data_IF_682480711334
#
_entry.id   IF_682480711334
#
_cell.length_a   1.000
_cell.length_b   1.000
_cell.length_c   1.000
_cell.angle_alpha   90.00
_cell.angle_beta   90.00
_cell.angle_gamma   90.00
#
_symmetry.space_group_name_H-M   'P 1'
#
loop_
_entity.id
_entity.type
_entity.pdbx_description
1 polymer ?
#
# COMPACT_ATOMS: atom_id res chain seq x y z
N UNK A 1 8.14 8.03 -34.63
CA UNK A 1 8.00 9.09 -33.03
C UNK A 1 6.47 10.47 -33.72
N UNK A 2 5.98 10.15 -33.58
CA UNK A 2 4.81 11.37 -33.59
C UNK A 2 4.98 12.21 -32.73
N UNK A 3 4.88 13.52 -32.90
CA UNK A 3 5.17 14.69 -32.39
C UNK A 3 3.31 15.22 -32.47
N UNK A 4 2.43 15.33 -31.32
CA UNK A 4 1.64 16.32 -31.96
C UNK A 4 0.88 17.32 -30.98
N UNK A 5 1.05 18.58 -31.81
CA UNK A 5 1.14 19.59 -31.31
C UNK A 5 -0.50 20.14 -31.35
N UNK A 6 -1.37 20.43 -30.13
CA UNK A 6 -2.64 21.04 -30.09
C UNK A 6 -2.69 22.64 -29.17
N UNK A 7 -3.31 23.28 -30.26
CA UNK A 7 -3.50 24.57 -29.81
C UNK A 7 -5.06 24.78 -29.20
N UNK A 8 -4.90 25.03 -27.95
CA UNK A 8 -5.99 25.57 -27.20
C UNK A 8 -6.48 27.13 -27.64
N UNK A 9 -7.97 27.47 -27.55
CA UNK A 9 -8.25 29.31 -27.16
C UNK A 9 -8.98 29.14 -26.38
N UNK A 10 -9.82 30.17 -25.50
CA UNK A 10 -10.88 30.21 -25.29
C UNK A 10 -11.76 31.40 -26.05
N UNK A 11 -12.96 30.99 -26.39
CA UNK A 11 -13.90 31.86 -26.99
C UNK A 11 -14.78 32.88 -26.10
N UNK A 12 -14.63 34.08 -25.88
CA UNK A 12 -15.24 35.20 -25.34
C UNK A 12 -16.32 35.11 -26.17
N UNK A 13 -17.80 35.38 -25.44
CA UNK A 13 -19.16 35.33 -25.98
C UNK A 13 -19.72 36.99 -25.21
N UNK A 14 -19.63 37.89 -25.74
CA UNK A 14 -20.35 39.22 -24.88
C UNK A 14 -21.98 38.83 -25.15
N UNK A 15 -22.89 39.76 -24.24
CA UNK A 15 -24.27 39.45 -24.07
C UNK A 15 -25.31 39.64 -25.69
N UNK A 16 -24.61 40.51 -26.17
CA UNK A 16 -24.86 40.89 -27.61
C UNK A 16 -24.84 40.07 -28.83
N UNK A 17 -23.83 38.98 -28.48
CA UNK A 17 -23.34 37.67 -29.28
C UNK A 17 -22.24 38.13 -30.23
N UNK A 18 -21.57 39.46 -29.80
CA UNK A 18 -20.21 39.49 -30.26
C UNK A 18 -19.19 38.72 -29.58
N UNK A 19 -18.18 38.03 -30.07
CA UNK A 19 -17.13 37.06 -29.66
C UNK A 19 -15.51 37.73 -29.82
N UNK A 20 -14.96 37.47 -29.32
CA UNK A 20 -13.87 37.10 -28.90
C UNK A 20 -12.71 35.92 -28.52
N UNK A 21 -11.56 35.67 -29.48
CA UNK A 21 -10.55 34.94 -28.85
C UNK A 21 -9.67 35.08 -27.65
N UNK A 22 -9.29 34.58 -27.20
CA UNK A 22 -8.35 34.70 -26.17
C UNK A 22 -6.73 34.35 -27.54
N UNK A 23 -5.57 34.39 -26.93
CA UNK A 23 -4.09 34.10 -27.61
C UNK A 23 -4.61 32.40 -27.46
N UNK A 24 -3.32 31.71 -28.70
CA UNK A 24 -3.53 29.97 -28.91
C UNK A 24 -2.76 29.97 -27.59
N UNK A 25 -3.05 28.81 -26.80
CA UNK A 25 -1.54 28.24 -26.06
C UNK A 25 -1.90 26.33 -27.04
N UNK A 26 -0.17 26.28 -27.25
CA UNK A 26 0.22 25.53 -27.76
C UNK A 26 0.92 24.52 -26.38
N UNK A 27 0.30 23.18 -26.75
CA UNK A 27 0.64 21.88 -26.22
C UNK A 27 1.18 21.16 -26.96
N UNK A 28 2.43 21.02 -26.68
CA UNK A 28 3.06 19.68 -27.28
C UNK A 28 3.11 18.49 -26.71
N UNK A 29 2.35 17.46 -27.03
CA UNK A 29 2.47 16.10 -26.46
C UNK A 29 3.72 15.15 -26.66
N UNK A 30 5.18 15.11 -25.95
CA UNK A 30 5.61 14.11 -26.01
C UNK A 30 5.07 12.65 -25.77
N UNK A 31 4.44 12.11 -26.59
CA UNK A 31 4.04 10.75 -26.07
C UNK A 31 5.33 9.53 -26.61
N UNK A 32 6.30 9.72 -24.97
CA UNK A 32 7.00 8.68 -24.92
C UNK A 32 6.02 7.59 -24.47
N UNK A 33 5.57 6.92 -25.35
CA UNK A 33 4.84 5.27 -24.74
C UNK A 33 5.35 4.73 -24.08
N UNK A 34 6.01 5.06 -23.13
CA UNK A 34 7.28 3.79 -22.32
C UNK A 34 6.83 4.25 -20.74
N UNK A 35 5.87 5.21 -20.64
CA UNK A 35 5.47 5.34 -19.09
C UNK A 35 4.28 3.95 -18.79
N UNK A 36 4.67 2.77 -18.38
CA UNK A 36 4.25 1.68 -17.22
C UNK A 36 3.84 2.14 -16.56
N UNK A 37 2.30 2.08 -16.36
CA UNK A 37 1.31 2.35 -15.33
C UNK A 37 1.83 2.78 -13.78
N UNK A 38 2.47 4.13 -13.32
CA UNK A 38 2.33 3.96 -12.28
C UNK A 38 1.81 3.54 -11.25
N UNK A 39 2.25 2.40 -10.67
CA UNK A 39 1.27 2.17 -9.64
C UNK A 39 0.53 2.93 -8.73
N UNK A 40 -0.09 2.86 -8.51
CA UNK A 40 -1.43 4.20 -8.03
C UNK A 40 -0.88 3.75 -6.36
N UNK A 41 -0.52 2.84 -5.66
CA UNK A 41 0.41 2.55 -4.51
C UNK A 41 1.48 2.15 -4.39
N UNK A 42 2.26 2.41 -3.53
CA UNK A 42 3.61 1.84 -3.11
C UNK A 42 3.12 0.42 -1.84
N UNK A 43 4.22 -0.40 -2.39
CA UNK A 43 4.83 -1.27 -1.20
C UNK A 43 4.98 -1.20 -0.14
N UNK A 44 4.17 -0.91 1.14
CA UNK A 44 4.79 -0.51 2.42
C UNK A 44 3.82 -1.76 3.06
N UNK A 45 5.11 -2.12 4.11
CA UNK A 45 4.05 -2.56 5.75
C UNK A 45 4.35 -1.29 6.49
N UNK A 46 3.09 -1.06 7.27
CA UNK A 46 3.13 0.13 8.49
C UNK A 46 3.63 -0.49 9.71
N UNK A 47 4.07 0.21 10.70
CA UNK A 47 3.97 -0.24 12.39
C UNK A 47 2.79 -0.62 13.39
N UNK A 48 2.54 -1.51 13.80
CA UNK A 48 1.85 -1.86 14.50
C UNK A 48 0.78 -0.62 15.13
N UNK A 49 -0.72 -0.78 15.34
CA UNK A 49 -0.65 -0.09 16.31
C UNK A 49 -1.77 -0.18 17.23
N UNK A 50 -2.08 -0.34 18.23
CA UNK A 50 -0.95 0.28 19.63
C UNK A 50 0.15 -0.65 19.25
N UNK A 51 1.55 0.27 19.26
CA UNK A 51 3.13 -0.89 19.93
C UNK A 51 3.80 0.13 20.67
N UNK A 52 3.84 -0.35 22.00
CA UNK A 52 3.81 -1.77 22.83
C UNK A 52 1.95 -2.25 22.78
N UNK A 53 1.84 -3.35 22.66
CA UNK A 53 0.13 -3.55 22.98
C UNK A 53 -0.02 -4.83 24.15
N UNK A 54 -1.56 -5.08 24.20
CA UNK A 54 -1.45 -5.84 25.02
C UNK A 54 -3.66 -6.28 24.75
N UNK A 55 -3.99 -7.39 24.14
CA UNK A 55 -3.28 -8.18 23.58
C UNK A 55 -3.89 -8.14 22.53
N UNK A 56 -4.30 -6.49 22.07
CA UNK A 56 -4.66 -6.68 20.44
C UNK A 56 -3.79 -5.67 20.16
N UNK A 57 -3.93 -5.38 18.40
CA UNK A 57 -2.82 -4.61 17.72
C UNK A 57 -3.61 -4.87 16.18
N UNK A 58 -3.48 -3.81 15.43
CA UNK A 58 -3.60 -3.39 14.08
C UNK A 58 -2.64 -4.01 13.52
N UNK A 59 -2.30 -4.46 12.32
CA UNK A 59 -1.00 -4.55 11.16
C UNK A 59 -1.57 -4.03 9.81
N UNK A 60 -1.40 -3.19 9.35
CA UNK A 60 -1.20 -2.57 7.96
C UNK A 60 -0.70 -2.39 6.56
N UNK A 61 -1.02 -3.06 5.58
CA UNK A 61 0.24 -3.05 4.56
C UNK A 61 -0.62 -2.29 3.34
N UNK A 62 0.05 -2.34 1.93
CA UNK A 62 -0.13 -1.53 0.76
C UNK A 62 0.45 -2.25 0.25
N UNK A 63 -0.26 -2.77 -0.94
CA UNK A 63 0.34 -3.52 -2.15
C UNK A 63 0.28 -2.48 -3.56
N UNK A 64 1.04 -2.61 -4.21
CA UNK A 64 1.34 -1.31 -5.12
C UNK A 64 0.53 -2.12 -6.36
N UNK A 65 1.01 -4.00 -6.65
CA UNK A 65 0.37 -4.59 -7.52
C UNK A 65 -0.43 -5.77 -7.14
N UNK A 66 -1.18 -6.56 -7.96
CA UNK A 66 -1.59 -8.11 -7.07
C UNK A 66 -0.80 -8.69 -7.01
N UNK A 67 -0.68 -9.45 -6.12
CA UNK A 67 0.60 -10.17 -5.34
C UNK A 67 0.21 -11.25 -4.59
N UNK A 68 0.74 -12.34 -4.87
CA UNK A 68 1.04 -13.27 -3.53
C UNK A 68 1.36 -13.03 -2.57
N UNK A 69 0.19 -12.92 -1.51
CA UNK A 69 0.97 -12.16 0.25
C UNK A 69 1.04 -13.23 1.43
N UNK A 70 2.50 -12.92 1.49
CA UNK A 70 2.30 -13.74 3.17
C UNK A 70 2.53 -12.46 4.13
N UNK A 71 1.58 -13.20 5.29
CA UNK A 71 2.12 -11.81 6.80
C UNK A 71 2.19 -12.97 7.76
N UNK A 72 3.75 -12.81 8.41
CA UNK A 72 4.03 -13.94 9.44
C UNK A 72 4.57 -13.40 10.76
N UNK A 73 4.19 -13.79 11.62
CA UNK A 73 5.22 -13.42 12.96
C UNK A 73 6.12 -14.53 13.46
N UNK A 74 6.90 -13.95 13.90
CA UNK A 74 8.53 -14.34 14.26
C UNK A 74 8.79 -14.49 15.68
N UNK A 75 9.24 -15.03 16.39
CA UNK A 75 10.06 -14.98 17.72
C UNK A 75 11.53 -14.50 17.75
N UNK A 76 12.18 -13.83 18.30
CA UNK A 76 13.75 -13.84 18.43
C UNK A 76 14.89 -14.52 18.16
N UNK A 77 14.39 -16.10 17.69
CA UNK A 77 14.94 -17.23 17.15
C UNK A 77 14.94 -17.02 15.70
N UNK A 78 13.93 -16.37 15.28
CA UNK A 78 13.58 -17.15 13.63
C UNK A 78 11.91 -17.55 13.46
N UNK A 79 11.85 -18.83 14.52
CA UNK A 79 10.98 -19.41 14.56
C UNK A 79 9.38 -19.14 14.11
N UNK A 80 8.93 -19.46 13.32
CA UNK A 80 7.28 -18.74 13.04
C UNK A 80 6.54 -19.10 14.25
N UNK A 81 5.65 -18.06 14.65
CA UNK A 81 4.73 -18.71 16.38
C UNK A 81 3.41 -17.90 15.22
N UNK A 82 2.67 -17.57 14.38
CA UNK A 82 1.31 -17.71 13.34
C UNK A 82 1.93 -17.25 11.86
N UNK A 83 0.56 -17.61 10.90
CA UNK A 83 0.64 -17.09 9.68
C UNK A 83 -0.20 -16.25 9.76
N UNK A 84 -0.84 -15.27 9.72
CA UNK A 84 -2.15 -14.56 9.44
C UNK A 84 -2.14 -14.23 8.48
N UNK A 85 -1.38 -13.90 7.28
CA UNK A 85 -2.21 -14.29 6.01
C UNK A 85 -1.32 -15.04 4.66
N UNK A 86 -2.12 -15.61 3.82
CA UNK A 86 -1.31 -16.26 3.09
C UNK A 86 -2.21 -16.72 1.95
N UNK A 87 -2.31 -15.64 1.13
CA UNK A 87 -3.57 -15.60 -0.26
C UNK A 87 -2.80 -14.53 -0.90
N UNK A 88 -3.42 -14.40 -2.09
CA UNK A 88 -3.50 -13.65 -3.36
C UNK A 88 -4.83 -12.39 -2.55
N UNK A 89 -3.78 -11.14 -3.47
CA UNK A 89 -4.38 -10.13 -3.21
C UNK A 89 -4.37 -9.25 -4.17
N UNK A 90 -5.13 -8.23 -4.56
CA UNK A 90 -4.92 -6.98 -5.64
C UNK A 90 -4.11 -6.26 -5.10
N UNK A 91 -3.82 -4.88 -5.43
CA UNK A 91 -3.05 -3.85 -5.53
C UNK A 91 -4.38 -3.60 -4.64
N UNK A 92 -3.58 -2.87 -3.30
CA UNK A 92 -4.58 -1.79 -2.05
C UNK A 92 -4.04 -1.73 -1.05
N UNK A 93 -5.13 -1.48 -0.34
CA UNK A 93 -4.04 -1.32 1.95
C UNK A 93 -5.24 -2.13 2.40
N UNK A 94 -4.79 -2.73 3.17
CA UNK A 94 -5.26 -3.80 3.96
C UNK A 94 -4.88 -3.62 5.43
N UNK A 95 -5.81 -4.27 6.24
CA UNK A 95 -5.25 -4.58 7.98
C UNK A 95 -5.77 -5.63 8.40
N UNK A 96 -5.28 -6.17 9.45
CA UNK A 96 -5.75 -7.21 10.05
C UNK A 96 -5.83 -7.10 11.51
N UNK A 97 -6.57 -7.66 12.26
CA UNK A 97 -6.93 -7.16 13.67
C UNK A 97 -5.28 -8.77 13.94
N UNK A 98 -4.64 -8.33 15.26
CA UNK A 98 -3.35 -9.56 15.61
C UNK A 98 -4.01 -9.51 16.83
N UNK A 99 -4.39 -10.78 17.61
CA UNK A 99 -4.81 -10.70 19.01
C UNK A 99 -3.67 -12.01 19.54
N UNK A 100 -2.83 -11.94 20.42
CA UNK A 100 -1.69 -12.36 20.75
C UNK A 100 -2.67 -13.67 22.45
N UNK A 101 -3.45 -13.50 22.60
CA UNK A 101 -4.16 -14.44 23.46
C UNK A 101 -4.76 -15.17 22.96
N UNK A 102 -5.74 -14.81 21.65
CA UNK A 102 -6.85 -15.33 21.31
C UNK A 102 -7.08 -15.55 19.68
N UNK A 103 -5.85 -15.81 19.32
CA UNK A 103 -5.78 -16.52 17.58
C UNK A 103 -5.31 -17.34 17.26
N UNK A 104 -6.76 -18.36 16.12
CA UNK A 104 -6.55 -19.07 15.73
C UNK A 104 -5.58 -19.78 14.92
N UNK A 105 -4.75 -18.72 14.23
CA UNK A 105 -3.93 -19.16 13.57
C UNK A 105 -2.09 -18.73 14.26
N UNK A 106 -2.21 -19.13 15.85
CA UNK A 106 -1.16 -19.27 16.65
C UNK A 106 -0.61 -20.67 16.86
N UNK A 107 0.52 -20.73 16.59
CA UNK A 107 1.03 -21.96 16.96
C UNK A 107 1.15 -22.82 18.40
N UNK A 108 0.77 -21.62 19.39
CA UNK A 108 0.47 -21.64 20.83
C UNK A 108 -0.80 -21.04 21.16
N UNK A 109 -1.41 -22.05 22.37
CA UNK A 109 -2.79 -20.89 22.89
C UNK A 109 -2.49 -19.43 23.40
N UNK A 110 -1.40 -18.86 23.72
CA UNK A 110 -1.10 -17.51 23.58
C UNK A 110 0.52 -17.04 23.55
N UNK A 111 0.69 -16.47 22.86
CA UNK A 111 2.35 -15.57 22.83
C UNK A 111 2.82 -14.69 24.30
N UNK A 112 3.49 -15.14 25.12
CA UNK A 112 4.38 -14.28 26.37
C UNK A 112 4.21 -12.67 25.81
N UNK A 113 4.58 -12.19 26.83
CA UNK A 113 5.49 -10.97 27.04
C UNK A 113 6.50 -10.88 26.70
N UNK A 114 6.90 -10.06 25.52
CA UNK A 114 8.69 -9.99 24.51
C UNK A 114 8.04 -9.21 23.36
N UNK A 115 9.48 -9.28 22.84
CA UNK A 115 10.19 -8.73 21.69
C UNK A 115 9.78 -10.05 20.22
N UNK A 116 8.47 -9.48 18.99
CA UNK A 116 8.68 -10.55 18.10
C UNK A 116 8.73 -9.58 17.19
N UNK A 117 8.87 -10.89 15.82
CA UNK A 117 8.79 -9.54 14.46
C UNK A 117 7.72 -10.16 13.35
N UNK A 118 6.87 -9.07 12.85
CA UNK A 118 6.53 -9.40 11.83
C UNK A 118 6.92 -9.39 10.19
N UNK A 119 6.79 -10.54 9.80
CA UNK A 119 7.13 -9.81 7.90
C UNK A 119 5.91 -10.16 7.11
N UNK A 120 6.31 -8.92 6.03
CA UNK A 120 5.04 -9.17 4.75
C UNK A 120 6.30 -9.52 3.82
N UNK A 121 5.68 -10.37 3.04
CA UNK A 121 6.03 -10.74 1.88
C UNK A 121 5.26 -10.35 0.81
N UNK A 122 5.42 -9.77 -0.32
CA UNK A 122 4.59 -9.66 -1.83
C UNK A 122 5.12 -9.75 -2.81
N UNK A 123 5.24 -10.71 -3.59
CA UNK A 123 6.32 -10.76 -4.29
C UNK A 123 7.71 -10.88 -4.23
N UNK A 124 8.47 -9.46 -4.74
CA UNK A 124 9.30 -9.02 -5.10
C UNK A 124 9.75 -8.23 -3.27
N UNK A 125 8.72 -7.77 -2.73
CA UNK A 125 8.81 -6.97 -1.93
C UNK A 125 9.24 -7.95 -0.50
N UNK A 126 9.82 -7.67 0.47
CA UNK A 126 9.96 -8.11 1.67
C UNK A 126 10.17 -7.03 2.69
N UNK A 127 9.02 -6.77 3.77
CA UNK A 127 9.92 -5.63 4.82
C UNK A 127 8.99 -6.21 6.38
N UNK A 128 10.00 -5.92 6.88
CA UNK A 128 9.95 -6.75 8.47
C UNK A 128 9.85 -5.68 9.31
N UNK A 129 8.82 -5.98 10.42
CA UNK A 129 9.12 -4.62 11.48
C UNK A 129 8.84 -5.46 12.87
N UNK A 130 9.22 -4.72 14.35
CA UNK A 130 9.31 -5.15 15.47
C UNK A 130 7.81 -5.04 15.81
N UNK A 131 7.45 -5.92 16.94
CA UNK A 131 6.28 -5.93 17.35
C UNK A 131 6.46 -6.39 18.86
N UNK A 132 5.80 -5.13 20.11
CA UNK A 132 6.44 -5.73 21.27
C UNK A 132 4.94 -5.77 21.91
N UNK A 133 4.80 -7.43 22.91
CA UNK A 133 3.69 -7.51 23.97
C UNK A 133 3.78 -7.21 24.87
N UNK A 134 2.80 -6.69 25.74
CA UNK A 134 3.36 -6.68 27.44
C UNK A 134 2.02 -7.03 27.82
N UNK A 135 1.79 -8.01 28.20
CA UNK A 135 0.83 -8.57 29.41
C UNK A 135 0.90 -7.96 30.85
#
# INVERSE_FOLDING_TARGET
MQQAIYHYRLKQIDNDGAFKYSDSIEISTITKLEREPQPLFNFSLEQNFPNPFNPTTVISWQLAVGSSVTLKVFDVLGSEVATLVDEEQPSGNYSIVFDSTNNPQLTTNSLPSGVYFYQLRAGNFVETKKLVITK
#
